data_IF_843749761911
#
_entry.id   IF_843749761911
#
_cell.length_a   1.000
_cell.length_b   1.000
_cell.length_c   1.000
_cell.angle_alpha   90.00
_cell.angle_beta   90.00
_cell.angle_gamma   90.00
#
_symmetry.space_group_name_H-M   'P 1'
#
loop_
_entity.id
_entity.type
_entity.pdbx_description
1 polymer ?
#
# COMPACT_ATOMS: atom_id res chain seq x y z
N UNK A 1 -11.08 3.55 10.31
CA UNK A 1 -11.77 2.38 10.32
C UNK A 1 -11.98 2.59 8.32
N UNK A 2 -11.81 1.67 7.64
CA UNK A 2 -12.35 1.82 6.10
C UNK A 2 -13.79 1.59 5.87
N UNK A 3 -14.13 2.54 4.44
CA UNK A 3 -15.13 3.03 4.16
C UNK A 3 -16.18 1.72 3.24
N UNK A 4 -17.03 1.31 3.14
CA UNK A 4 -17.79 0.92 2.00
C UNK A 4 -18.18 1.75 0.69
N UNK A 5 -16.97 1.84 -0.10
CA UNK A 5 -17.28 2.53 -1.70
C UNK A 5 -17.75 1.42 -2.92
N UNK A 6 -19.12 1.97 -3.11
CA UNK A 6 -19.67 1.37 -4.29
C UNK A 6 -19.53 -0.47 -3.86
N UNK A 7 -20.26 -1.05 -2.73
CA UNK A 7 -20.24 -2.09 -2.69
C UNK A 7 -18.85 -2.73 -2.06
N UNK A 8 -17.47 -2.33 -2.23
CA UNK A 8 -16.33 -2.58 -1.72
C UNK A 8 -16.05 -2.13 -0.61
N UNK A 9 -15.51 -3.21 0.40
CA UNK A 9 -14.77 -2.62 1.76
C UNK A 9 -13.76 -2.17 1.32
N UNK A 10 -13.12 -0.91 1.47
CA UNK A 10 -12.05 -0.40 1.46
C UNK A 10 -11.07 -1.37 2.90
N UNK A 11 -9.78 -1.69 2.43
CA UNK A 11 -8.58 -2.63 2.81
C UNK A 11 -8.13 -1.63 4.01
N UNK A 12 -8.53 -1.88 5.68
CA UNK A 12 -8.10 -1.29 6.56
C UNK A 12 -6.82 -1.32 7.02
N UNK A 13 -6.07 0.00 7.55
CA UNK A 13 -4.38 -0.17 8.00
C UNK A 13 -4.28 -0.86 8.89
N UNK A 14 -3.06 -0.91 9.60
CA UNK A 14 -2.74 -1.63 10.88
C UNK A 14 -2.95 -3.04 10.67
N UNK A 15 -2.98 -3.86 9.47
CA UNK A 15 -2.34 -4.88 9.89
C UNK A 15 -1.15 -6.00 8.86
N UNK A 16 -0.91 -6.62 9.26
CA UNK A 16 0.32 -7.26 8.82
C UNK A 16 0.23 -7.57 6.65
N UNK A 17 1.65 -7.05 6.10
CA UNK A 17 1.74 -7.49 5.27
C UNK A 17 0.71 -8.97 4.66
N UNK A 18 0.86 -10.05 5.35
CA UNK A 18 0.65 -11.62 5.30
C UNK A 18 -0.65 -11.29 5.47
N UNK A 19 -1.39 -10.97 6.54
CA UNK A 19 -2.47 -10.73 6.73
C UNK A 19 -3.37 -10.04 5.44
N UNK A 20 -2.70 -8.67 4.66
CA UNK A 20 -3.12 -8.33 3.60
C UNK A 20 -2.93 -9.06 2.40
N UNK A 21 -2.46 -9.87 1.73
CA UNK A 21 -1.85 -10.74 1.14
C UNK A 21 -3.00 -11.84 1.13
N UNK A 22 -2.90 -12.60 2.26
CA UNK A 22 -4.36 -13.66 2.51
C UNK A 22 -5.95 -12.67 2.11
N UNK A 23 -5.93 -11.94 2.60
CA UNK A 23 -7.49 -11.30 2.39
C UNK A 23 -7.29 -10.70 0.85
N UNK A 24 -5.97 -10.25 0.04
CA UNK A 24 -6.37 -10.38 -1.35
C UNK A 24 -6.97 -11.77 -1.78
N UNK A 25 -6.33 -12.91 -1.84
CA UNK A 25 -6.46 -14.20 -2.14
C UNK A 25 -7.82 -14.89 -2.02
N UNK A 26 -8.06 -14.50 -0.33
CA UNK A 26 -9.36 -15.23 -0.14
C UNK A 26 -9.99 -15.17 -0.15
N UNK A 27 -10.73 -13.41 -0.02
CA UNK A 27 -11.94 -12.83 -0.13
C UNK A 27 -11.94 -12.54 -1.30
N UNK A 28 -13.40 -13.06 -1.58
CA UNK A 28 -14.23 -12.90 -3.09
C UNK A 28 -14.23 -11.51 -3.76
N UNK A 29 -14.27 -10.70 -2.72
CA UNK A 29 -14.36 -9.29 -2.83
C UNK A 29 -13.05 -8.70 -3.50
N UNK A 30 -12.13 -9.52 -3.59
CA UNK A 30 -11.50 -8.98 -3.93
C UNK A 30 -10.69 -10.02 -5.18
N UNK A 31 -10.88 -10.83 -5.97
CA UNK A 31 -10.13 -11.75 -6.55
C UNK A 31 -9.73 -11.34 -7.36
N UNK A 32 -10.17 -10.31 -8.15
CA UNK A 32 -9.27 -9.21 -9.23
C UNK A 32 -8.55 -8.18 -8.96
N UNK A 33 -7.83 -7.81 -7.68
CA UNK A 33 -7.25 -7.20 -6.91
C UNK A 33 -5.67 -8.04 -6.31
N UNK A 34 -4.60 -7.45 -7.05
CA UNK A 34 -3.64 -7.78 -6.29
C UNK A 34 -3.05 -6.75 -5.53
N UNK A 35 -1.68 -7.02 -4.93
CA UNK A 35 -1.02 -6.05 -4.32
C UNK A 35 0.09 -5.12 -5.32
N UNK A 36 0.00 -4.04 -5.20
CA UNK A 36 1.00 -2.88 -6.19
C UNK A 36 2.47 -3.52 -6.30
N UNK A 37 3.17 -3.20 -7.43
CA UNK A 37 4.74 -3.02 -7.57
C UNK A 37 5.02 -2.21 -7.17
N UNK A 38 6.56 -2.32 -6.78
CA UNK A 38 7.15 -0.52 -6.62
C UNK A 38 7.07 0.10 -8.02
N UNK A 39 6.86 -0.54 -9.09
CA UNK A 39 7.19 0.18 -10.13
C UNK A 39 5.51 0.60 -10.58
N UNK A 40 4.63 0.14 -10.12
CA UNK A 40 3.54 0.48 -10.21
C UNK A 40 2.99 1.86 -9.50
N UNK A 41 3.95 1.85 -7.86
CA UNK A 41 3.48 2.52 -7.00
C UNK A 41 3.96 3.92 -7.50
N UNK A 42 5.32 4.25 -8.37
CA UNK A 42 6.13 5.00 -8.53
C UNK A 42 5.29 5.79 -9.68
N UNK A 43 4.90 4.85 -10.50
CA UNK A 43 3.92 5.49 -11.95
C UNK A 43 2.97 5.81 -11.01
N UNK A 44 2.22 5.41 -10.27
CA UNK A 44 1.13 6.56 -9.70
C UNK A 44 0.98 7.42 -9.03
N UNK A 45 1.98 7.43 -8.19
CA UNK A 45 2.67 8.61 -7.51
C UNK A 45 3.02 10.00 -8.40
N UNK A 46 3.76 9.77 -9.74
CA UNK A 46 3.78 11.04 -10.47
C UNK A 46 2.93 11.41 -10.87
N UNK A 47 1.94 10.26 -11.63
CA UNK A 47 0.40 10.66 -11.88
C UNK A 47 -0.47 11.47 -11.22
N UNK A 48 -0.43 10.81 -10.12
CA UNK A 48 -1.22 11.67 -8.52
C UNK A 48 -0.76 13.44 -8.77
N UNK A 49 0.59 13.17 -8.59
CA UNK A 49 1.40 14.20 -7.98
C UNK A 49 0.83 15.79 -9.76
N UNK A 50 1.34 15.12 -11.12
CA UNK A 50 0.27 15.57 -11.36
C UNK A 50 -0.70 16.54 -11.84
N UNK A 51 -1.57 15.48 -11.62
CA UNK A 51 -2.69 15.79 -11.86
C UNK A 51 -3.61 16.49 -10.59
N UNK A 52 -2.77 16.13 -9.54
CA UNK A 52 -3.30 17.36 -8.25
C UNK A 52 -2.70 18.11 -7.90
N UNK A 53 -1.53 18.20 -8.03
CA UNK A 53 -0.44 19.02 -7.61
C UNK A 53 -0.69 18.43 -5.89
N UNK A 54 -0.31 17.33 -5.80
CA UNK A 54 0.13 16.84 -4.17
C UNK A 54 0.92 15.22 -4.24
N UNK A 55 1.54 15.41 -2.71
CA UNK A 55 2.09 14.27 -2.55
C UNK A 55 1.11 13.02 -2.31
N UNK A 56 1.20 11.77 -2.58
CA UNK A 56 0.99 10.77 -2.31
C UNK A 56 1.25 9.73 -0.92
N UNK A 57 0.61 9.11 0.25
CA UNK A 57 1.48 8.59 1.18
C UNK A 57 2.12 9.22 1.79
N UNK A 58 2.15 10.35 2.20
CA UNK A 58 2.63 11.57 3.14
C UNK A 58 2.10 10.73 4.80
N UNK A 59 2.97 9.89 5.12
CA UNK A 59 3.09 9.55 6.47
C UNK A 59 2.94 10.58 7.65
N UNK A 60 4.10 11.52 6.98
CA UNK A 60 4.25 12.79 8.13
C UNK A 60 3.19 13.63 8.05
N UNK A 61 1.95 13.71 7.61
CA UNK A 61 0.57 14.86 7.07
C UNK A 61 -0.12 13.90 7.53
N UNK A 62 -1.11 13.46 6.68
CA UNK A 62 -2.12 12.83 6.69
C UNK A 62 -2.60 11.31 5.86
N UNK A 63 -1.20 11.06 4.81
CA UNK A 63 -0.86 10.23 4.52
C UNK A 63 -0.81 8.60 5.28
N UNK A 64 -0.77 7.43 4.69
CA UNK A 64 0.11 6.34 5.66
C UNK A 64 1.19 5.54 4.40
N UNK A 65 1.51 4.91 5.28
CA UNK A 65 2.45 4.15 4.08
C UNK A 65 1.90 2.90 3.19
N UNK A 66 2.37 2.72 2.28
CA UNK A 66 1.55 1.62 1.34
C UNK A 66 2.29 0.58 1.22
N UNK A 67 1.80 -0.76 1.68
CA UNK A 67 2.67 -2.04 1.34
C UNK A 67 2.42 -2.36 -0.01
N UNK A 68 3.77 -2.87 -0.77
CA UNK A 68 3.49 -3.41 -1.91
C UNK A 68 3.83 -4.73 -2.09
N UNK A 69 2.84 -5.41 -1.65
CA UNK A 69 2.37 -6.71 -1.82
C UNK A 69 2.75 -7.35 -3.19
N UNK A 70 2.50 -7.04 -4.25
CA UNK A 70 2.85 -7.17 -5.65
C UNK A 70 4.72 -7.51 -5.42
N UNK A 71 5.27 -7.56 -4.34
CA UNK A 71 6.67 -7.81 -4.52
C UNK A 71 6.52 -8.38 -3.34
N UNK A 72 5.85 -9.21 -2.64
CA UNK A 72 6.13 -10.03 -1.07
C UNK A 72 7.12 -11.05 -1.44
N UNK A 73 8.24 -11.20 -0.52
CA UNK A 73 9.27 -12.22 -0.66
C UNK A 73 8.92 -13.25 0.26
N UNK A 74 8.48 -14.16 -0.22
CA UNK A 74 7.73 -15.79 0.57
C UNK A 74 9.00 -16.56 1.43
N UNK A 75 10.41 -16.08 1.17
CA UNK A 75 11.30 -16.87 2.15
C UNK A 75 11.65 -16.23 2.75
N UNK A 76 11.48 -14.95 3.07
CA UNK A 76 11.76 -14.12 4.39
C UNK A 76 10.37 -13.09 4.83
N UNK A 77 9.17 -13.39 4.77
CA UNK A 77 8.07 -12.70 4.42
C UNK A 77 7.77 -11.54 4.03
N UNK A 78 9.44 -10.75 3.78
CA UNK A 78 9.13 -9.15 3.64
C UNK A 78 8.74 -8.72 2.27
N UNK A 79 7.67 -7.28 3.27
CA UNK A 79 7.84 -6.45 1.64
C UNK A 79 8.01 -4.92 1.76
N UNK A 80 8.29 -4.66 0.31
CA UNK A 80 8.07 -3.27 0.62
C UNK A 80 7.11 -2.46 0.75
N UNK A 81 7.77 -1.46 1.51
CA UNK A 81 6.47 -0.33 1.66
C UNK A 81 7.17 1.20 0.82
N UNK A 82 5.88 1.90 1.00
CA UNK A 82 6.21 3.15 0.02
C UNK A 82 5.75 4.24 0.94
N UNK A 83 6.23 5.51 0.95
CA UNK A 83 5.49 6.44 1.75
C UNK A 83 6.50 7.71 1.49
N UNK A 84 5.88 9.34 1.22
CA UNK A 84 6.43 9.89 1.35
C UNK A 84 7.04 10.74 2.78
N UNK A 85 8.06 10.87 2.97
CA UNK A 85 9.09 11.51 3.66
C UNK A 85 9.37 13.05 3.70
N UNK A 86 8.61 13.79 4.83
CA UNK A 86 8.80 15.12 4.80
C UNK A 86 10.21 15.57 5.07
N UNK A 87 10.60 14.47 5.84
CA UNK A 87 12.27 15.28 6.53
C UNK A 87 13.11 15.34 5.10
N UNK A 88 12.86 14.15 4.48
CA UNK A 88 13.81 14.26 2.99
C UNK A 88 13.40 14.63 1.82
N UNK A 89 12.13 14.81 2.17
CA UNK A 89 11.35 15.44 0.99
C UNK A 89 11.54 14.33 -0.40
N UNK A 90 11.52 13.31 0.08
CA UNK A 90 11.24 11.95 -1.18
C UNK A 90 10.38 11.52 -0.74
N UNK A 91 9.68 10.34 -1.84
CA UNK A 91 9.46 9.16 -1.22
C UNK A 91 10.16 8.03 -1.01
N UNK A 92 10.13 7.43 0.10
CA UNK A 92 11.11 6.40 0.36
C UNK A 92 10.44 5.07 -0.27
N UNK A 93 11.00 4.09 -0.50
CA UNK A 93 11.12 2.87 -0.74
C UNK A 93 11.46 1.78 0.05
N UNK A 94 11.34 1.59 1.08
CA UNK A 94 12.19 0.63 2.24
C UNK A 94 11.70 0.38 2.79
N UNK A 95 11.44 -0.85 3.97
CA UNK A 95 11.01 -1.52 4.68
C UNK A 95 11.50 -2.85 5.24
N UNK A 96 12.12 -3.65 6.05
CA UNK A 96 12.25 -4.84 6.68
C UNK A 96 12.07 -5.38 7.74
N UNK A 97 10.90 -4.59 8.08
CA UNK A 97 9.57 -5.71 9.00
C UNK A 97 8.41 -5.90 8.42
N UNK A 98 8.33 -7.31 7.77
CA UNK A 98 6.63 -7.93 7.67
C UNK A 98 6.22 -8.43 8.81
N UNK A 99 6.37 -7.79 9.95
CA UNK A 99 5.51 -8.31 11.08
C UNK A 99 5.09 -6.59 11.81
N UNK A 100 5.42 -5.68 11.42
CA UNK A 100 5.51 -4.19 11.67
C UNK A 100 4.07 -3.66 10.87
N UNK A 101 3.24 -3.97 12.14
CA UNK A 101 1.66 -3.98 11.82
C UNK A 101 1.66 -1.97 12.66
N UNK A 102 2.44 -0.89 12.38
CA UNK A 102 2.44 0.61 12.55
C UNK A 102 0.94 1.04 12.33
N UNK A 103 0.00 1.21 12.73
CA UNK A 103 -0.98 2.25 12.84
C UNK A 103 -1.22 2.95 11.77
N UNK A 104 -0.25 3.82 10.80
CA UNK A 104 -0.04 4.33 9.72
C UNK A 104 0.66 3.22 8.75
N UNK A 105 0.39 2.44 8.87
CA UNK A 105 0.72 1.54 7.30
C UNK A 105 -0.44 0.29 7.10
N UNK A 106 -0.68 0.65 6.02
CA UNK A 106 -1.28 0.05 5.29
C UNK A 106 -1.35 -0.47 3.81
N UNK A 107 -2.13 -1.11 2.89
CA UNK A 107 -1.87 -1.76 1.46
C UNK A 107 -3.04 -0.88 0.46
N UNK A 108 -2.46 -0.56 -0.92
CA UNK A 108 -3.02 -0.40 -2.24
C UNK A 108 -3.48 -1.44 -2.49
N UNK A 109 -4.43 -1.46 -2.95
CA UNK A 109 -4.70 -2.67 -3.91
C UNK A 109 -4.73 -2.07 -5.58
N UNK A 110 -4.30 -2.87 -6.74
CA UNK A 110 -4.50 -2.76 -7.97
C UNK A 110 -5.13 -3.91 -9.08
N UNK A 111 -6.05 -3.19 -9.93
CA UNK A 111 -6.69 -4.05 -10.56
C UNK A 111 -5.99 -4.96 -11.46
N UNK A 112 -5.58 -5.79 -12.26
CA UNK A 112 -5.25 -6.51 -13.50
C UNK A 112 -6.29 -6.74 -14.54
N UNK A 113 -6.66 -5.71 -15.09
CA UNK A 113 -7.64 -6.05 -16.49
C UNK A 113 -6.78 -6.99 -18.00
#
# INVERSE_FOLDING_TARGET
KGKNVKGRKQLEAGQTPNQYLEMLKTNPQYQNETGMTPEEQIIYAIKYLEQTNQVIDDYSGKGSVSYQLGAFFPASGGVPRAGWYRGRRAACLGGSGPEDSDSGDGVRAWVRV
#
